data_IF_857827394311
#
_entry.id   IF_857827394311
#
_cell.length_a   1.000
_cell.length_b   1.000
_cell.length_c   1.000
_cell.angle_alpha   90.00
_cell.angle_beta   90.00
_cell.angle_gamma   90.00
#
_symmetry.space_group_name_H-M   'P 1'
#
loop_
_entity.id
_entity.type
_entity.pdbx_description
1 polymer ?
#
# COMPACT_ATOMS: atom_id res chain seq x y z
N UNK A 1 16.53 -37.49 -44.68
CA UNK A 1 16.69 -36.09 -44.00
C UNK A 1 17.13 -35.74 -42.86
N UNK A 2 18.41 -35.22 -42.81
CA UNK A 2 18.89 -35.13 -41.19
C UNK A 2 18.26 -33.28 -40.82
N UNK A 3 17.08 -33.43 -40.00
CA UNK A 3 16.77 -31.83 -39.33
C UNK A 3 17.93 -31.37 -38.53
N UNK A 4 18.54 -30.49 -39.11
CA UNK A 4 19.70 -29.56 -38.60
C UNK A 4 19.68 -28.72 -37.44
N UNK A 5 20.18 -29.13 -36.40
CA UNK A 5 19.70 -27.93 -35.23
C UNK A 5 19.15 -26.34 -35.60
N UNK A 6 18.60 -25.82 -35.41
CA UNK A 6 17.97 -24.32 -35.37
C UNK A 6 19.44 -23.47 -34.35
N UNK A 7 20.33 -22.63 -35.08
CA UNK A 7 20.47 -21.51 -34.27
C UNK A 7 19.84 -20.87 -33.30
N UNK A 8 20.21 -20.58 -32.22
CA UNK A 8 19.53 -20.53 -31.12
C UNK A 8 19.23 -18.41 -31.42
N UNK A 9 19.46 -18.05 -32.28
CA UNK A 9 19.91 -16.64 -32.82
C UNK A 9 18.63 -16.23 -33.60
N UNK A 10 18.49 -16.99 -34.33
CA UNK A 10 17.13 -17.04 -35.36
C UNK A 10 16.16 -16.61 -35.09
N UNK A 11 15.68 -15.36 -35.78
CA UNK A 11 14.24 -14.49 -35.21
C UNK A 11 12.98 -15.39 -35.69
N UNK A 12 12.42 -15.17 -34.39
CA UNK A 12 10.81 -16.08 -34.50
C UNK A 12 10.46 -15.64 -36.02
N UNK A 13 9.43 -16.81 -36.39
CA UNK A 13 8.81 -17.00 -37.29
C UNK A 13 7.47 -15.82 -36.64
N UNK A 14 6.52 -15.81 -37.41
CA UNK A 14 4.92 -15.29 -37.15
C UNK A 14 4.30 -16.32 -36.48
N UNK A 15 4.40 -18.16 -36.65
CA UNK A 15 3.86 -18.56 -35.80
C UNK A 15 4.48 -19.13 -34.53
N UNK A 16 4.89 -19.09 -34.82
CA UNK A 16 5.79 -19.28 -33.20
C UNK A 16 6.03 -18.08 -32.32
N UNK A 17 5.91 -16.93 -32.57
CA UNK A 17 5.51 -15.46 -32.05
C UNK A 17 4.01 -15.58 -31.61
N UNK A 18 3.16 -16.00 -32.13
CA UNK A 18 1.91 -16.44 -31.96
C UNK A 18 1.63 -17.08 -30.89
N UNK A 19 2.07 -18.45 -31.17
CA UNK A 19 2.17 -19.30 -29.94
C UNK A 19 2.59 -19.39 -28.85
N UNK A 20 3.87 -18.26 -28.50
CA UNK A 20 4.48 -17.83 -27.38
C UNK A 20 3.15 -16.55 -26.72
N UNK A 21 2.72 -15.61 -27.43
CA UNK A 21 1.42 -14.88 -27.19
C UNK A 21 0.44 -15.43 -26.12
N UNK A 22 -0.05 -16.72 -26.72
CA UNK A 22 -1.29 -17.46 -26.58
C UNK A 22 -1.00 -18.10 -25.67
N UNK A 23 0.48 -18.53 -24.93
CA UNK A 23 1.03 -18.72 -23.90
C UNK A 23 1.07 -17.98 -22.92
N UNK A 24 1.38 -16.95 -23.41
CA UNK A 24 1.44 -15.49 -21.78
C UNK A 24 -0.16 -15.50 -21.70
N UNK A 25 -1.07 -15.36 -22.53
CA UNK A 25 -2.12 -15.36 -22.17
C UNK A 25 -2.85 -16.04 -21.30
N UNK A 26 -2.77 -17.42 -21.49
CA UNK A 26 -2.78 -18.33 -20.46
C UNK A 26 -2.07 -18.31 -19.42
N UNK A 27 -0.64 -17.74 -19.52
CA UNK A 27 -0.20 -17.66 -17.85
C UNK A 27 -0.67 -16.62 -17.29
N UNK A 28 -0.99 -15.21 -17.67
CA UNK A 28 -1.46 -14.50 -17.42
C UNK A 28 -3.10 -14.64 -16.70
N UNK A 29 -3.76 -14.90 -17.54
CA UNK A 29 -5.21 -15.95 -16.59
C UNK A 29 -4.67 -16.71 -15.90
N UNK A 30 -4.40 -17.65 -15.76
CA UNK A 30 -3.99 -18.59 -14.51
C UNK A 30 -3.30 -17.45 -13.51
N UNK A 31 -2.43 -16.32 -13.30
CA UNK A 31 -2.05 -15.57 -12.53
C UNK A 31 -3.20 -15.08 -12.06
N UNK A 32 -4.46 -14.58 -12.70
CA UNK A 32 -5.51 -13.89 -12.17
C UNK A 32 -6.22 -15.13 -10.97
N UNK A 33 -6.62 -15.97 -11.53
CA UNK A 33 -7.21 -17.36 -11.38
C UNK A 33 -6.50 -17.35 -9.96
N UNK A 34 -5.21 -17.91 -9.67
CA UNK A 34 -4.35 -18.24 -8.68
C UNK A 34 -4.66 -16.80 -7.44
N UNK A 35 -4.39 -15.80 -7.50
CA UNK A 35 -4.42 -15.02 -6.88
C UNK A 35 -6.32 -14.42 -6.53
N UNK A 36 -7.14 -15.22 -7.27
CA UNK A 36 -8.42 -14.69 -6.69
C UNK A 36 -8.95 -16.26 -5.32
N UNK A 37 -8.04 -16.97 -6.06
CA UNK A 37 -8.45 -18.46 -4.89
C UNK A 37 -7.40 -18.00 -3.71
N UNK A 38 -6.32 -17.49 -3.54
CA UNK A 38 -5.90 -16.85 -2.51
C UNK A 38 -6.37 -15.90 -1.86
N UNK A 39 -7.22 -14.81 -2.32
CA UNK A 39 -7.76 -14.03 -1.36
C UNK A 39 -9.09 -14.71 -0.94
N UNK A 40 -10.16 -15.98 -1.26
CA UNK A 40 -10.93 -16.60 -0.86
C UNK A 40 -10.53 -17.26 0.48
N UNK A 41 -9.12 -18.19 0.36
CA UNK A 41 -8.92 -18.53 1.35
C UNK A 41 -8.23 -17.43 2.32
N UNK A 42 -8.29 -16.41 1.77
CA UNK A 42 -7.76 -15.36 3.13
C UNK A 42 -8.93 -14.76 4.12
N UNK A 43 -9.81 -14.63 2.71
CA UNK A 43 -11.32 -14.00 3.74
C UNK A 43 -11.91 -15.18 4.40
N UNK A 44 -11.97 -16.93 4.24
CA UNK A 44 -11.98 -17.11 5.04
C UNK A 44 -11.65 -17.57 6.61
N UNK A 45 -9.97 -17.19 6.27
CA UNK A 45 -9.44 -17.09 7.41
C UNK A 45 -9.58 -15.79 8.25
N UNK A 46 -9.90 -15.05 7.94
CA UNK A 46 -10.90 -13.37 8.26
C UNK A 46 -11.57 -14.31 9.17
N UNK A 47 -12.49 -14.73 8.60
CA UNK A 47 -14.13 -14.89 8.95
C UNK A 47 -13.98 -15.81 10.30
N UNK A 48 -13.38 -16.50 10.27
CA UNK A 48 -12.51 -17.77 11.58
C UNK A 48 -12.00 -16.93 12.43
N UNK A 49 -10.83 -15.79 12.20
CA UNK A 49 -10.28 -15.14 13.10
C UNK A 49 -11.31 -14.36 13.80
N UNK A 50 -12.48 -13.89 13.08
CA UNK A 50 -13.12 -12.75 13.67
C UNK A 50 -14.13 -13.86 14.67
N UNK A 51 -14.74 -14.43 14.48
CA UNK A 51 -15.35 -15.52 15.34
C UNK A 51 -14.44 -15.71 16.60
N UNK A 52 -13.24 -15.89 16.82
CA UNK A 52 -12.81 -16.49 17.20
C UNK A 52 -11.81 -15.41 18.31
N UNK A 53 -12.09 -14.03 17.58
CA UNK A 53 -11.57 -12.75 18.73
C UNK A 53 -9.99 -12.69 18.26
N UNK A 54 -9.27 -12.97 17.50
CA UNK A 54 -7.89 -13.40 17.06
C UNK A 54 -8.06 -11.70 16.21
N UNK A 55 -6.62 -11.56 16.48
CA UNK A 55 -6.15 -10.35 15.54
C UNK A 55 -5.87 -10.51 14.29
N UNK A 56 -6.70 -9.58 12.82
CA UNK A 56 -6.50 -10.06 11.79
C UNK A 56 -5.00 -10.18 11.06
N UNK A 57 -4.49 -9.28 11.57
CA UNK A 57 -2.90 -8.98 11.02
C UNK A 57 -2.15 -9.66 12.30
N UNK A 58 -1.17 -10.06 11.34
CA UNK A 58 0.03 -11.02 11.94
C UNK A 58 1.08 -10.95 11.23
N UNK A 59 2.20 -9.35 11.71
CA UNK A 59 3.44 -9.54 11.03
C UNK A 59 4.58 -10.65 11.09
N UNK A 60 4.40 -11.18 11.97
CA UNK A 60 5.56 -12.37 11.86
C UNK A 60 5.18 -13.07 10.72
N UNK A 61 4.09 -13.59 10.05
CA UNK A 61 3.42 -14.45 9.35
C UNK A 61 3.77 -13.84 8.17
N UNK A 62 2.82 -12.05 7.90
CA UNK A 62 3.59 -11.70 6.87
C UNK A 62 4.73 -11.80 6.34
N UNK A 63 5.66 -11.59 7.26
CA UNK A 63 7.43 -11.72 6.72
C UNK A 63 7.22 -13.32 6.60
N UNK A 64 7.05 -14.07 7.24
CA UNK A 64 7.53 -15.27 6.83
C UNK A 64 6.96 -16.06 4.89
N UNK A 65 5.59 -15.11 4.96
CA UNK A 65 4.91 -15.65 3.55
C UNK A 65 6.00 -14.94 2.35
N UNK A 66 6.64 -13.36 2.50
CA UNK A 66 7.79 -12.66 1.92
C UNK A 66 8.74 -12.96 1.58
N UNK A 67 9.37 -13.36 2.47
CA UNK A 67 10.90 -14.16 2.81
C UNK A 67 10.82 -15.87 1.86
N UNK A 68 9.74 -16.28 2.24
CA UNK A 68 9.67 -17.50 1.30
C UNK A 68 9.17 -17.30 -0.25
N UNK A 69 8.63 -16.49 -0.33
CA UNK A 69 8.36 -15.92 -1.72
C UNK A 69 9.25 -15.77 -2.44
N UNK A 70 10.23 -14.57 -1.71
CA UNK A 70 11.52 -14.37 -2.43
C UNK A 70 12.32 -15.34 -2.48
N UNK A 71 12.50 -15.94 -1.89
CA UNK A 71 13.92 -17.22 -1.78
C UNK A 71 13.14 -18.47 -2.71
N UNK A 72 12.04 -18.37 -3.27
CA UNK A 72 11.59 -19.13 -4.37
C UNK A 72 11.51 -18.80 -5.78
N UNK A 73 11.25 -17.07 -5.89
CA UNK A 73 11.46 -16.46 -6.86
C UNK A 73 12.98 -16.49 -7.16
N UNK A 74 14.15 -15.93 -6.06
CA UNK A 74 15.51 -16.34 -6.58
C UNK A 74 15.86 -17.89 -6.96
N UNK A 75 15.24 -18.52 -6.68
CA UNK A 75 15.40 -20.17 -6.77
C UNK A 75 15.26 -20.45 -8.31
N UNK A 76 14.50 -19.87 -9.02
CA UNK A 76 14.19 -19.89 -10.25
C UNK A 76 14.32 -18.72 -11.62
N UNK A 77 15.60 -17.94 -10.91
CA UNK A 77 15.92 -16.70 -11.40
C UNK A 77 15.33 -15.89 -11.81
N UNK A 78 14.23 -15.49 -10.95
CA UNK A 78 13.60 -14.31 -10.82
C UNK A 78 14.02 -13.61 -9.50
N UNK A 79 13.16 -12.20 -9.84
CA UNK A 79 14.55 -11.30 -8.98
C UNK A 79 13.01 -11.18 -8.28
N UNK A 80 13.81 -11.49 -6.42
CA UNK A 80 13.27 -11.10 -5.50
C UNK A 80 12.39 -9.99 -4.81
N UNK A 81 12.76 -8.87 -5.87
CA UNK A 81 12.23 -7.41 -5.76
C UNK A 81 11.04 -7.83 -6.18
N UNK A 82 10.85 -8.02 -7.51
CA UNK A 82 9.60 -8.26 -8.27
C UNK A 82 8.49 -9.28 -7.02
N UNK A 83 9.12 -10.46 -6.55
CA UNK A 83 8.50 -11.31 -5.73
C UNK A 83 7.67 -10.89 -4.67
N UNK A 84 8.57 -9.81 -3.71
CA UNK A 84 8.11 -9.15 -2.54
C UNK A 84 7.41 -7.82 -3.45
N UNK A 85 7.46 -7.40 -4.05
CA UNK A 85 6.36 -6.22 -4.52
C UNK A 85 4.71 -7.17 -4.52
N UNK A 86 4.85 -8.09 -5.64
CA UNK A 86 3.49 -9.27 -5.25
C UNK A 86 3.08 -9.57 -4.48
N UNK A 87 3.34 -9.80 -3.80
CA UNK A 87 3.42 -10.48 -2.37
C UNK A 87 2.90 -9.59 -1.45
N UNK A 88 3.73 -8.57 -1.27
CA UNK A 88 3.16 -7.09 -0.47
C UNK A 88 1.91 -6.60 -0.70
N UNK A 89 1.77 -6.14 -2.47
CA UNK A 89 0.15 -6.08 -2.86
C UNK A 89 -0.80 -6.61 -2.61
N UNK A 90 -0.38 -8.11 -2.88
CA UNK A 90 -1.65 -9.20 -2.57
C UNK A 90 -1.88 -9.26 -0.89
N UNK A 91 -0.91 -9.36 -0.02
CA UNK A 91 -1.11 -8.94 1.27
C UNK A 91 -2.09 -8.18 2.02
N UNK A 92 -1.47 -6.65 1.26
CA UNK A 92 -1.96 -5.74 1.46
C UNK A 92 -3.59 -5.10 1.37
N UNK A 93 -4.08 -5.79 -0.05
CA UNK A 93 -5.07 -5.90 -0.56
C UNK A 93 -6.39 -6.50 -0.12
N UNK A 94 -5.64 -8.28 0.54
CA UNK A 94 -6.46 -8.70 1.32
C UNK A 94 -6.52 -7.69 2.88
N UNK A 95 -5.89 -7.37 3.63
CA UNK A 95 -6.17 -6.85 4.80
C UNK A 95 -6.73 -5.93 4.53
N UNK A 96 -6.96 -4.97 3.80
CA UNK A 96 -7.85 -3.75 3.35
C UNK A 96 -8.94 -4.32 2.82
N UNK A 97 -9.36 -5.36 2.06
CA UNK A 97 -10.50 -5.47 1.83
C UNK A 97 -11.32 -6.41 3.42
N UNK A 98 -10.64 -6.81 3.82
CA UNK A 98 -11.15 -7.45 5.34
C UNK A 98 -11.33 -6.46 6.42
N UNK A 99 -10.64 -5.13 6.39
CA UNK A 99 -10.75 -4.34 7.32
C UNK A 99 -12.09 -3.29 6.42
N UNK A 100 -12.43 -3.47 5.13
CA UNK A 100 -13.49 -2.91 4.71
C UNK A 100 -14.98 -3.74 4.96
N UNK A 101 -14.46 -4.78 5.33
CA UNK A 101 -15.88 -5.63 5.69
C UNK A 101 -16.25 -5.24 6.96
N UNK A 102 -15.49 -4.60 7.80
CA UNK A 102 -15.40 -3.96 9.12
C UNK A 102 -15.78 -2.75 9.05
N UNK A 103 -15.16 -1.87 8.30
CA UNK A 103 -15.59 -0.74 8.08
C UNK A 103 -17.11 -0.40 7.75
N UNK A 104 -17.15 -1.28 6.46
CA UNK A 104 -18.42 -0.97 6.05
C UNK A 104 -19.64 -1.09 6.82
N UNK A 105 -19.33 -2.33 7.99
CA UNK A 105 -20.32 -1.95 9.19
C UNK A 105 -20.00 -1.14 10.20
N UNK A 106 -18.73 -0.42 10.04
CA UNK A 106 -19.09 0.50 11.24
C UNK A 106 -18.86 2.14 10.48
N UNK A 107 -19.77 3.15 10.85
CA UNK A 107 -19.70 4.51 10.11
C UNK A 107 -18.93 5.02 10.33
N UNK A 108 -17.53 5.27 10.00
CA UNK A 108 -16.15 5.98 9.66
C UNK A 108 -15.68 6.21 8.17
N UNK A 109 -15.83 7.46 7.94
CA UNK A 109 -15.01 7.82 6.53
C UNK A 109 -15.76 8.25 5.12
N UNK A 110 -17.03 7.72 5.50
CA UNK A 110 -18.12 7.84 4.41
C UNK A 110 -17.98 9.61 3.85
N UNK A 111 -17.37 10.08 2.82
CA UNK A 111 -17.34 10.94 2.40
C UNK A 111 -16.19 12.26 3.37
N UNK A 112 -15.44 12.04 4.19
CA UNK A 112 -14.19 12.61 4.56
C UNK A 112 -13.45 12.71 3.78
N UNK A 113 -12.97 14.19 3.99
CA UNK A 113 -11.43 14.55 3.39
C UNK A 113 -10.63 13.66 4.04
N UNK A 114 -9.43 13.81 3.05
CA UNK A 114 -8.01 12.62 3.90
C UNK A 114 -6.62 13.55 3.06
N UNK A 115 -5.81 13.75 3.75
CA UNK A 115 -4.53 14.91 3.33
C UNK A 115 -3.16 13.65 3.61
N UNK A 116 -2.90 13.11 2.43
CA UNK A 116 -1.66 12.16 2.88
C UNK A 116 0.01 13.11 2.43
N UNK A 117 0.34 13.43 3.67
CA UNK A 117 1.76 14.15 3.29
C UNK A 117 2.98 13.20 2.97
N UNK A 118 3.57 13.23 1.43
CA UNK A 118 4.27 11.58 1.40
C UNK A 118 3.26 11.06 0.88
N UNK A 119 2.64 11.34 -0.02
CA UNK A 119 1.72 10.58 -0.45
C UNK A 119 2.26 10.06 -1.70
N UNK A 120 3.18 10.68 -2.84
CA UNK A 120 4.05 9.80 -3.60
C UNK A 120 4.91 9.02 -2.95
N UNK A 121 5.08 8.81 -1.66
CA UNK A 121 6.29 7.52 -1.40
C UNK A 121 5.48 5.82 -1.55
N UNK A 122 6.23 4.90 -1.42
CA UNK A 122 5.71 3.66 -1.20
C UNK A 122 4.40 3.59 -0.43
N UNK A 123 4.79 4.28 0.82
CA UNK A 123 3.99 3.91 1.98
C UNK A 123 2.83 4.95 2.07
N UNK A 124 2.81 6.34 1.41
CA UNK A 124 1.96 7.11 1.21
C UNK A 124 1.16 7.04 0.44
N UNK A 125 1.50 6.22 -1.31
CA UNK A 125 0.67 5.72 -2.14
C UNK A 125 -0.46 4.47 -1.62
N UNK A 126 0.45 3.58 -0.83
CA UNK A 126 -0.36 2.97 -0.60
C UNK A 126 -1.57 2.82 0.89
N UNK A 127 -1.18 4.01 1.91
CA UNK A 127 -2.38 4.65 2.77
C UNK A 127 -3.00 5.66 1.71
N UNK A 128 -2.85 6.33 0.99
CA UNK A 128 -3.69 6.59 -0.22
C UNK A 128 -4.75 6.17 -0.75
N UNK A 129 -4.25 4.63 -1.15
CA UNK A 129 -5.08 4.06 -2.03
C UNK A 129 -6.12 3.15 -0.69
N UNK A 130 -5.24 2.95 0.50
CA UNK A 130 -6.29 2.25 1.67
C UNK A 130 -7.41 3.23 2.19
N UNK A 131 -7.23 4.72 1.96
CA UNK A 131 -8.19 5.52 2.43
C UNK A 131 -9.29 5.79 1.28
N UNK A 132 -9.01 5.85 0.55
CA UNK A 132 -9.75 6.13 -0.84
C UNK A 132 -10.33 4.59 -0.68
N UNK A 133 -10.20 3.44 -0.34
CA UNK A 133 -11.18 2.26 -0.49
C UNK A 133 -12.31 2.05 0.77
N UNK A 134 -11.55 2.79 1.74
CA UNK A 134 -12.17 2.58 3.21
C UNK A 134 -13.87 4.36 2.80
N UNK A 135 -13.49 4.98 1.86
CA UNK A 135 -14.69 5.82 1.86
C UNK A 135 -13.82 7.18 1.48
N UNK A 136 -12.39 7.74 1.97
CA UNK A 136 -12.43 8.75 2.11
C UNK A 136 -12.50 9.35 0.92
N UNK A 137 -12.30 10.81 0.74
CA UNK A 137 -11.96 11.86 -0.36
C UNK A 137 -10.50 12.14 -0.05
N UNK A 138 -9.52 11.57 -1.02
CA UNK A 138 -8.31 11.51 -0.86
C UNK A 138 -7.26 12.17 -1.84
N UNK A 139 -6.80 13.17 -0.74
CA UNK A 139 -5.37 14.60 -1.62
C UNK A 139 -4.11 14.14 -1.42
N UNK A 140 -2.84 14.05 -1.92
CA UNK A 140 -1.89 14.07 -1.44
C UNK A 140 -0.84 14.95 -1.71
N UNK A 141 -0.25 15.13 -0.88
CA UNK A 141 0.80 16.60 -0.80
C UNK A 141 2.38 15.86 -0.95
N UNK A 142 3.26 15.77 -1.67
CA UNK A 142 4.53 15.23 -1.80
C UNK A 142 5.35 16.08 -2.84
N UNK A 143 6.54 16.34 -2.48
CA UNK A 143 7.56 17.25 -3.30
C UNK A 143 8.26 16.58 -4.34
N UNK A 144 7.90 15.57 -4.81
CA UNK A 144 7.98 14.41 -6.18
C UNK A 144 7.21 15.12 -7.02
N UNK A 145 7.07 15.43 -8.01
CA UNK A 145 6.10 15.47 -9.72
C UNK A 145 5.94 13.78 -9.78
N UNK A 146 5.09 13.43 -9.81
CA UNK A 146 4.38 12.05 -10.57
C UNK A 146 2.85 11.63 -10.85
N UNK A 147 2.68 11.23 -11.52
CA UNK A 147 1.36 10.92 -12.13
C UNK A 147 0.68 10.10 -11.26
N UNK A 148 -0.36 10.40 -10.62
CA UNK A 148 -1.07 9.90 -9.14
C UNK A 148 -2.71 10.05 -9.30
N UNK A 149 -3.94 8.76 -9.37
CA UNK A 149 -5.23 8.74 -9.33
C UNK A 149 -5.66 9.77 -8.45
N UNK A 150 -4.83 10.05 -7.25
CA UNK A 150 -4.95 11.41 -6.56
C UNK A 150 -4.68 12.58 -6.76
N UNK A 151 -5.79 13.77 -6.48
CA UNK A 151 -5.27 15.26 -6.76
C UNK A 151 -4.16 15.46 -5.52
N UNK A 152 -2.98 16.18 -6.30
CA UNK A 152 -2.20 16.49 -5.92
C UNK A 152 -2.09 17.72 -5.11
N UNK A 153 -1.67 18.31 -4.08
CA UNK A 153 -1.84 19.39 -3.61
C UNK A 153 -0.43 19.82 -3.00
N UNK A 154 0.37 21.41 -4.10
CA UNK A 154 0.80 21.55 -4.17
C UNK A 154 1.62 22.69 -2.48
N UNK A 155 0.85 23.42 -2.05
CA UNK A 155 0.08 24.13 -0.53
C UNK A 155 -0.47 23.82 -0.06
N UNK A 156 0.13 22.05 0.66
CA UNK A 156 -0.80 21.98 2.06
C UNK A 156 -1.15 22.38 2.76
N UNK A 157 -0.27 23.40 3.19
CA UNK A 157 -0.05 24.53 4.83
C UNK A 157 -1.53 24.74 4.65
N UNK A 158 -1.78 25.29 3.66
CA UNK A 158 -2.85 26.89 3.83
C UNK A 158 -4.39 25.82 3.42
N UNK A 159 -4.33 24.54 2.97
CA UNK A 159 -5.10 23.65 3.43
C UNK A 159 -5.78 22.39 3.98
N UNK A 160 -4.69 22.55 5.20
CA UNK A 160 -4.89 21.57 6.07
C UNK A 160 -5.90 21.64 6.87
N UNK A 161 -7.24 22.58 7.33
CA UNK A 161 -8.08 22.98 7.61
C UNK A 161 -9.26 22.41 7.17
N UNK A 162 -8.84 22.04 5.90
CA UNK A 162 -10.09 21.57 4.90
C UNK A 162 -10.61 19.51 5.45
N UNK A 163 -8.98 18.91 5.88
CA UNK A 163 -9.11 17.63 6.31
C UNK A 163 -9.83 17.01 7.68
N UNK A 164 -10.45 16.08 7.27
CA UNK A 164 -10.87 15.42 9.00
C UNK A 164 -9.34 14.44 9.67
N UNK A 165 -8.52 13.82 8.66
CA UNK A 165 -7.78 13.17 8.56
C UNK A 165 -5.93 13.31 7.85
N UNK A 166 -5.15 13.63 8.55
CA UNK A 166 -4.01 13.82 7.74
C UNK A 166 -3.06 12.89 8.25
N UNK A 167 -2.25 11.99 7.21
CA UNK A 167 -1.20 10.99 7.27
C UNK A 167 -0.18 11.77 6.82
N UNK A 168 0.61 11.52 8.00
CA UNK A 168 2.23 12.41 7.75
C UNK A 168 3.15 10.73 7.61
N UNK A 169 3.24 10.45 5.33
CA UNK A 169 3.92 9.25 5.57
C UNK A 169 5.27 9.36 4.66
N UNK A 170 6.05 10.45 5.51
CA UNK A 170 7.68 11.04 5.22
C UNK A 170 8.71 10.28 5.77
N UNK A 171 9.98 9.82 5.02
CA UNK A 171 11.20 9.35 5.61
C UNK A 171 11.17 10.42 7.29
N UNK A 172 11.63 9.71 7.84
CA UNK A 172 11.93 10.01 9.17
C UNK A 172 12.72 11.55 9.48
N UNK A 173 13.45 12.03 8.72
CA UNK A 173 14.45 13.12 8.96
C UNK A 173 12.65 14.16 8.56
N UNK A 174 12.29 14.40 7.54
CA UNK A 174 11.12 15.34 6.93
C UNK A 174 9.99 14.93 8.36
N UNK A 175 9.56 14.23 8.15
CA UNK A 175 8.59 13.88 9.19
C UNK A 175 8.34 14.72 10.45
N UNK A 176 9.42 15.27 11.59
CA UNK A 176 9.33 15.54 12.21
C UNK A 176 9.06 17.16 12.39
N UNK A 177 10.04 17.78 11.46
CA UNK A 177 9.63 19.27 10.74
C UNK A 177 8.13 19.23 10.52
N UNK A 178 7.40 18.53 9.74
CA UNK A 178 6.31 18.70 9.18
C UNK A 178 4.83 18.13 10.18
N UNK A 179 5.12 17.43 11.71
CA UNK A 179 5.08 17.29 12.89
C UNK A 179 4.60 18.72 13.66
N UNK A 180 5.95 19.19 13.39
CA UNK A 180 5.89 20.47 14.39
C UNK A 180 5.06 21.77 13.41
N UNK A 181 5.26 21.52 12.20
CA UNK A 181 4.05 22.68 11.28
C UNK A 181 2.89 22.57 11.46
N UNK A 182 2.43 21.66 11.15
CA UNK A 182 1.14 21.00 11.63
C UNK A 182 0.82 21.35 12.83
N UNK A 183 1.46 21.54 14.33
CA UNK A 183 1.10 21.72 15.39
C UNK A 183 0.91 23.83 15.97
N UNK A 184 2.12 24.31 14.79
CA UNK A 184 1.43 25.62 14.62
C UNK A 184 0.07 25.93 13.89
N UNK A 185 0.02 25.19 12.78
CA UNK A 185 -1.18 25.40 11.92
C UNK A 185 -2.69 24.78 13.21
N UNK A 186 -2.52 24.02 13.97
CA UNK A 186 -3.59 23.49 14.50
C UNK A 186 -4.68 22.66 13.53
N UNK A 187 -4.43 21.92 12.68
CA UNK A 187 -5.73 21.45 12.03
C UNK A 187 -6.67 20.53 12.83
N UNK A 188 -7.97 20.40 12.32
CA UNK A 188 -9.42 20.16 13.19
C UNK A 188 -9.11 18.96 13.32
N UNK A 189 -9.13 18.23 12.58
CA UNK A 189 -8.75 16.88 11.91
C UNK A 189 -7.73 15.72 12.44
N UNK A 190 -7.50 14.77 12.52
CA UNK A 190 -6.91 13.81 13.17
C UNK A 190 -5.73 13.79 12.33
N UNK A 191 -4.34 14.17 13.52
CA UNK A 191 -2.68 13.87 12.37
C UNK A 191 -2.50 12.39 13.23
N UNK A 192 -2.41 11.71 12.01
CA UNK A 192 -1.46 10.08 11.64
C UNK A 192 -0.40 10.14 11.50
N UNK A 193 0.52 9.78 12.28
CA UNK A 193 1.77 9.39 11.43
C UNK A 193 2.60 7.79 11.21
N UNK A 194 3.01 7.15 10.45
CA UNK A 194 3.12 5.65 10.00
C UNK A 194 4.27 5.74 10.32
N UNK A 195 5.28 6.26 11.00
CA UNK A 195 6.76 5.88 11.25
C UNK A 195 6.85 4.56 11.91
N UNK A 196 7.79 4.08 11.71
CA UNK A 196 8.13 2.73 12.34
C UNK A 196 9.17 2.77 13.62
N UNK A 197 9.48 4.32 13.60
CA UNK A 197 10.63 4.77 14.73
C UNK A 197 9.98 5.91 15.22
N UNK A 198 9.73 6.31 15.91
CA UNK A 198 9.17 6.94 16.97
C UNK A 198 9.93 8.02 17.87
N UNK A 199 11.31 7.71 17.83
CA UNK A 199 12.14 8.36 18.92
C UNK A 199 12.32 9.69 18.06
N UNK A 200 12.64 9.60 16.74
CA UNK A 200 13.06 10.88 16.10
C UNK A 200 11.95 11.90 15.69
N UNK A 201 10.94 11.58 15.95
CA UNK A 201 9.54 12.02 15.56
C UNK A 201 9.14 12.60 17.32
N UNK A 202 9.72 12.59 18.46
CA UNK A 202 8.64 12.65 19.67
C UNK A 202 8.62 14.06 19.73
N UNK A 203 9.28 14.67 19.39
CA UNK A 203 9.31 16.39 19.64
C UNK A 203 8.39 17.03 19.26
N UNK A 204 7.90 16.49 17.85
CA UNK A 204 6.88 16.98 16.97
C UNK A 204 5.32 16.74 17.26
N UNK A 205 5.73 15.49 17.72
CA UNK A 205 3.89 14.33 18.35
C UNK A 205 3.52 15.42 19.60
N UNK A 206 4.95 15.20 20.76
CA UNK A 206 4.35 15.74 21.83
C UNK A 206 4.13 17.48 21.18
N UNK A 207 4.58 18.11 20.51
CA UNK A 207 4.28 19.83 19.66
C UNK A 207 2.76 19.74 19.57
N UNK A 208 1.76 18.58 18.48
CA UNK A 208 0.97 18.92 18.47
C UNK A 208 -0.07 18.22 19.50
N UNK A 209 0.57 17.43 20.62
CA UNK A 209 -0.45 17.05 21.75
C UNK A 209 -0.91 18.81 22.43
N UNK A 210 0.51 19.39 22.80
CA UNK A 210 0.84 20.50 23.61
C UNK A 210 -0.19 21.82 23.11
N UNK A 211 -0.36 21.91 21.56
CA UNK A 211 -1.24 22.43 20.77
C UNK A 211 -2.47 22.42 20.49
N UNK A 212 -2.91 21.05 21.04
CA UNK A 212 -4.62 20.75 21.20
C UNK A 212 -5.04 19.86 20.07
N UNK A 213 -3.88 19.55 19.46
CA UNK A 213 -4.06 18.72 17.72
C UNK A 213 -4.69 17.23 18.29
N UNK A 214 -5.46 16.72 17.82
CA UNK A 214 -6.17 14.87 17.86
C UNK A 214 -4.77 14.59 16.98
N UNK A 215 -3.57 13.60 18.12
CA UNK A 215 -2.99 12.85 17.15
C UNK A 215 -2.65 11.75 17.39
N UNK A 216 -2.37 10.78 17.06
CA UNK A 216 -1.90 9.55 17.37
C UNK A 216 -0.45 8.66 16.31
N UNK A 217 0.33 7.89 16.53
CA UNK A 217 1.69 7.49 15.95
C UNK A 217 1.38 5.84 16.14
N UNK A 218 1.33 4.93 14.84
CA UNK A 218 1.40 3.84 14.75
C UNK A 218 2.87 3.08 14.66
#
# INVERSE_FOLDING_TARGET
MTDKPKSPDAPLTADELLQLRQRLDDIDSGIIDLVAERLAVVNSIGDHKLRTGAPLRHYEREREVIDRGVARAESRGMSGRLAREILETLIHYAIGNQEDYQLAQSEHGQGLQALVIGGLGRMGEWMARYLDTVGYHVDVADPVDRESPFDQISDWESVVSDYELIVVAVPLRPSNSILHRLAELKPRGLVFDIGSLKSPMRSGLEALAAAGCKVCSV
#
